data_IF_122038489814
#
_entry.id   IF_122038489814
#
_cell.length_a   1.000
_cell.length_b   1.000
_cell.length_c   1.000
_cell.angle_alpha   90.00
_cell.angle_beta   90.00
_cell.angle_gamma   90.00
#
_symmetry.space_group_name_H-M   'P 1'
#
loop_
_entity.id
_entity.type
_entity.pdbx_description
1 polymer ?
#
# COMPACT_ATOMS: atom_id res chain seq x y z
N UNK A 1 1.05 -8.53 22.78
CA UNK A 1 1.30 -7.74 21.72
C UNK A 1 2.01 -8.73 20.86
N UNK A 2 0.37 -8.31 19.63
CA UNK A 2 0.45 -9.31 18.43
C UNK A 2 1.54 -8.71 17.43
N UNK A 3 2.51 -9.91 16.63
CA UNK A 3 3.32 -9.37 16.15
C UNK A 3 3.15 -8.52 14.82
N UNK A 4 3.21 -7.54 14.08
CA UNK A 4 2.74 -7.51 12.63
C UNK A 4 2.84 -8.91 11.72
N UNK A 5 1.82 -9.56 11.10
CA UNK A 5 2.07 -10.39 10.24
C UNK A 5 2.11 -9.86 9.01
N UNK A 6 3.15 -10.09 8.06
CA UNK A 6 3.55 -10.09 6.57
C UNK A 6 3.07 -10.66 6.08
N UNK A 7 2.92 -12.03 6.22
CA UNK A 7 2.29 -12.73 5.32
C UNK A 7 1.12 -13.21 5.69
N UNK A 8 0.18 -13.44 5.02
CA UNK A 8 -1.06 -14.26 5.23
C UNK A 8 -1.09 -15.96 4.93
N UNK A 9 -1.13 -16.95 5.44
CA UNK A 9 -1.16 -18.58 5.20
C UNK A 9 -2.70 -18.87 5.35
N UNK A 10 -3.56 -18.99 4.65
CA UNK A 10 -4.55 -19.78 3.92
C UNK A 10 -5.72 -18.75 4.60
N UNK A 11 -5.80 -17.75 4.16
CA UNK A 11 -6.72 -16.74 3.84
C UNK A 11 -8.54 -17.26 4.20
N UNK A 12 -9.17 -16.99 4.96
CA UNK A 12 -10.75 -17.58 5.13
C UNK A 12 -11.74 -16.32 4.78
N UNK A 13 -11.51 -15.20 5.40
CA UNK A 13 -12.30 -14.31 4.94
C UNK A 13 -11.77 -12.85 5.30
N UNK A 14 -12.27 -11.72 4.46
CA UNK A 14 -11.76 -10.21 4.84
C UNK A 14 -12.53 -9.60 4.68
N UNK A 15 -12.67 -8.61 5.20
CA UNK A 15 -13.91 -7.27 5.52
C UNK A 15 -13.18 -6.09 5.59
N UNK A 16 -13.28 -4.35 4.90
CA UNK A 16 -13.09 -3.32 5.31
C UNK A 16 -13.58 -2.88 6.73
N UNK A 17 -13.08 -2.43 7.28
CA UNK A 17 -13.08 -1.68 8.79
C UNK A 17 -13.89 -0.17 8.73
N UNK A 18 -14.67 0.08 9.58
CA UNK A 18 -15.16 2.01 9.40
C UNK A 18 -14.05 2.83 10.27
N UNK A 19 -13.37 1.96 11.33
CA UNK A 19 -12.61 2.31 12.19
C UNK A 19 -11.61 1.42 12.40
N UNK A 20 -10.49 2.22 13.07
CA UNK A 20 -9.20 2.04 13.49
C UNK A 20 -9.95 0.94 14.67
N UNK A 21 -9.40 -0.25 14.90
CA UNK A 21 -9.41 -1.21 15.95
C UNK A 21 -8.94 -0.88 17.20
N UNK A 22 -10.07 -0.87 17.97
CA UNK A 22 -9.49 0.06 19.47
C UNK A 22 -8.43 -0.32 20.23
N UNK A 23 -8.31 -1.83 20.23
CA UNK A 23 -6.76 -2.64 20.42
C UNK A 23 -5.87 -1.73 20.21
N UNK A 24 -5.74 -1.77 18.83
CA UNK A 24 -4.46 -1.67 18.10
C UNK A 24 -4.05 0.33 19.30
N UNK A 25 -2.95 0.47 19.21
CA UNK A 25 -2.57 1.75 20.22
C UNK A 25 -1.87 2.35 19.20
N UNK A 26 -2.52 3.70 19.27
CA UNK A 26 -1.46 4.99 19.09
C UNK A 26 -0.24 5.22 19.21
N UNK A 27 0.90 4.73 19.55
CA UNK A 27 1.84 4.91 20.40
C UNK A 27 2.82 6.62 19.60
N UNK A 28 2.91 6.97 20.69
CA UNK A 28 3.64 8.88 20.16
C UNK A 28 4.87 7.76 19.16
N UNK A 29 4.67 8.70 18.15
CA UNK A 29 5.88 8.55 16.97
C UNK A 29 6.82 9.44 16.60
N UNK A 30 8.20 8.75 16.55
CA UNK A 30 9.63 9.55 16.56
C UNK A 30 10.06 9.71 15.91
N UNK A 31 11.13 10.53 15.05
CA UNK A 31 12.55 10.31 14.76
C UNK A 31 11.91 9.78 12.89
N UNK A 32 12.19 8.56 12.77
CA UNK A 32 12.20 8.06 11.58
C UNK A 32 10.50 7.90 11.29
N UNK A 33 10.24 7.47 11.86
CA UNK A 33 8.84 6.91 12.03
C UNK A 33 7.94 8.13 11.61
N UNK A 34 8.11 9.33 12.47
CA UNK A 34 7.47 10.53 12.02
C UNK A 34 7.53 11.02 10.73
N UNK A 35 8.86 10.80 10.17
CA UNK A 35 9.53 11.06 8.83
C UNK A 35 8.80 10.14 8.07
N UNK A 36 8.70 8.92 8.12
CA UNK A 36 7.68 8.14 7.35
C UNK A 36 6.08 8.77 7.38
N UNK A 37 5.87 8.68 8.39
CA UNK A 37 4.12 9.94 8.08
C UNK A 37 4.07 10.91 7.61
N UNK A 38 5.05 11.57 7.83
CA UNK A 38 4.66 13.01 7.04
C UNK A 38 5.21 12.80 5.38
N UNK A 39 6.02 12.12 5.02
CA UNK A 39 6.23 11.46 3.73
C UNK A 39 4.58 11.05 3.16
N UNK A 40 4.42 9.78 3.61
CA UNK A 40 2.97 9.23 3.47
C UNK A 40 1.48 10.77 3.08
N UNK A 41 1.82 11.16 4.16
CA UNK A 41 1.00 12.48 4.21
C UNK A 41 0.96 13.37 2.90
N UNK A 42 1.91 13.56 2.87
CA UNK A 42 2.20 14.27 1.44
C UNK A 42 2.26 13.75 0.32
N UNK A 43 2.33 12.22 0.21
CA UNK A 43 1.92 11.41 -1.09
C UNK A 43 0.39 11.06 -1.53
N UNK A 44 -0.21 10.76 -0.15
CA UNK A 44 -1.53 11.43 -0.30
C UNK A 44 -2.04 12.19 -0.23
N UNK A 45 -1.80 13.19 -0.35
CA UNK A 45 -2.44 14.41 -0.54
C UNK A 45 -2.09 14.70 -1.98
N UNK A 46 -1.22 14.42 -2.40
CA UNK A 46 -0.87 15.05 -3.80
C UNK A 46 -1.62 13.98 -4.85
N UNK A 47 -1.68 12.58 -4.54
CA UNK A 47 -2.54 11.73 -4.89
C UNK A 47 -4.12 11.31 -4.53
N UNK A 48 -4.73 12.85 -3.54
CA UNK A 48 -6.18 13.28 -3.62
C UNK A 48 -6.43 14.05 -4.50
N UNK A 49 -5.61 15.32 -4.68
CA UNK A 49 -5.67 16.32 -5.72
C UNK A 49 -5.40 15.68 -7.36
N UNK A 50 -5.01 14.87 -7.21
CA UNK A 50 -5.09 13.90 -8.76
C UNK A 50 -6.61 13.22 -9.34
N UNK A 51 -7.11 12.35 -8.14
CA UNK A 51 -7.61 11.63 -8.28
C UNK A 51 -9.09 11.65 -7.05
N UNK A 52 -9.72 12.54 -6.37
CA UNK A 52 -10.61 12.89 -5.56
C UNK A 52 -10.55 11.72 -5.08
N UNK A 53 -11.88 11.63 -4.84
CA UNK A 53 -12.89 10.42 -4.46
C UNK A 53 -12.07 9.39 -4.26
N UNK A 54 -12.08 8.67 -5.81
CA UNK A 54 -10.90 7.77 -5.72
C UNK A 54 -9.92 6.69 -4.83
N UNK A 55 -9.15 8.22 -3.86
CA UNK A 55 -8.24 7.69 -3.38
C UNK A 55 -8.76 7.72 -1.76
N UNK A 56 -8.71 6.12 -0.91
CA UNK A 56 -8.66 5.94 0.24
C UNK A 56 -7.28 5.99 0.78
N UNK A 57 -7.10 6.76 2.02
CA UNK A 57 -5.70 6.62 3.08
C UNK A 57 -6.54 6.08 3.84
N UNK A 58 -5.50 5.17 4.14
CA UNK A 58 -5.16 4.55 5.84
C UNK A 58 -6.70 3.76 6.07
N UNK A 59 -6.67 2.89 4.68
CA UNK A 59 -8.06 2.28 5.32
C UNK A 59 -7.80 0.84 6.18
N UNK A 60 -8.16 0.68 7.29
CA UNK A 60 -8.34 -0.48 8.03
C UNK A 60 -8.92 -1.69 7.66
N UNK A 61 -8.33 -3.06 7.74
CA UNK A 61 -9.06 -4.24 7.17
C UNK A 61 -8.47 -5.36 8.41
N UNK A 62 -9.91 -5.91 8.39
CA UNK A 62 -9.84 -7.40 9.56
C UNK A 62 -9.49 -8.21 8.30
N UNK A 63 -9.00 -9.40 8.73
CA UNK A 63 -9.04 -10.56 8.49
C UNK A 63 -8.59 -12.17 9.07
N UNK A 64 -9.26 -12.97 8.61
CA UNK A 64 -8.85 -14.25 9.40
C UNK A 64 -7.82 -15.21 8.36
N UNK A 65 -6.98 -15.56 8.67
CA UNK A 65 -6.07 -16.68 8.35
C UNK A 65 -5.83 -18.17 9.06
N UNK A 66 -5.17 -19.02 8.93
CA UNK A 66 -4.81 -20.62 9.65
C UNK A 66 -4.39 -20.00 11.23
N UNK A 67 -4.17 -18.97 11.52
CA UNK A 67 -3.64 -17.85 12.51
C UNK A 67 -4.49 -17.62 13.64
N UNK A 68 -5.61 -17.59 12.79
CA UNK A 68 -6.37 -16.84 13.74
C UNK A 68 -7.02 -15.15 13.07
N UNK A 69 -7.20 -14.04 13.81
CA UNK A 69 -7.57 -12.82 13.63
C UNK A 69 -6.54 -11.92 12.99
N UNK A 70 -6.27 -11.23 11.91
CA UNK A 70 -5.08 -9.93 11.83
C UNK A 70 -5.50 -9.00 11.22
N UNK A 71 -4.99 -7.86 11.66
CA UNK A 71 -5.29 -6.39 10.99
C UNK A 71 -4.23 -6.01 10.29
N UNK A 72 -4.94 -5.02 8.59
CA UNK A 72 -3.50 -4.80 8.10
C UNK A 72 -4.55 -3.15 7.88
N UNK A 73 -3.55 -2.28 7.31
CA UNK A 73 -3.55 -1.09 6.06
C UNK A 73 -2.96 -0.79 5.80
N UNK A 74 -3.40 -0.59 4.26
CA UNK A 74 -2.40 -0.40 3.41
C UNK A 74 -2.47 1.09 3.46
N UNK A 75 -1.67 2.54 2.93
CA UNK A 75 -1.10 3.93 3.13
C UNK A 75 -2.47 4.02 2.03
N UNK A 76 -2.25 3.87 0.96
CA UNK A 76 -3.11 4.46 -0.18
C UNK A 76 -3.63 3.43 -0.76
N UNK A 77 -5.22 3.27 -1.33
CA UNK A 77 -5.74 2.50 -2.21
C UNK A 77 -5.98 3.95 -3.23
N UNK A 78 -6.10 3.55 -4.71
CA UNK A 78 -6.69 3.75 -5.94
C UNK A 78 -7.49 3.16 -6.49
N UNK A 79 -8.77 3.50 -6.60
CA UNK A 79 -10.47 2.18 -7.00
C UNK A 79 -10.19 2.79 -8.16
N UNK A 80 -10.80 1.84 -8.68
CA UNK A 80 -10.87 1.64 -10.40
C UNK A 80 -12.14 2.88 -10.97
N UNK A 81 -12.10 3.41 -11.80
CA UNK A 81 -12.54 3.78 -12.69
C UNK A 81 -13.21 3.81 -14.04
N UNK A 82 -13.53 4.37 -14.56
CA UNK A 82 -14.03 4.51 -16.21
C UNK A 82 -12.50 4.31 -17.11
N UNK A 83 -11.68 5.25 -17.18
CA UNK A 83 -10.69 4.94 -17.25
C UNK A 83 -9.61 4.29 -16.94
N UNK A 84 -9.79 3.49 -15.85
CA UNK A 84 -9.03 2.19 -14.83
C UNK A 84 -9.53 0.99 -14.54
N UNK A 85 -9.35 0.10 -14.86
CA UNK A 85 -9.93 -1.07 -14.37
C UNK A 85 -8.83 -2.16 -13.67
N UNK A 86 -8.33 -0.99 -13.04
CA UNK A 86 -7.49 -1.86 -11.22
C UNK A 86 -7.60 -0.97 -10.15
N UNK A 87 -7.62 -1.19 -9.28
CA UNK A 87 -6.88 -1.24 -7.92
C UNK A 87 -5.09 -0.79 -8.15
N UNK A 88 -4.89 0.28 -7.72
CA UNK A 88 -3.74 0.80 -7.51
C UNK A 88 -3.41 0.44 -5.77
N UNK A 89 -2.39 -0.34 -5.35
CA UNK A 89 -2.43 -0.36 -3.61
C UNK A 89 -0.76 0.30 -3.69
N UNK A 90 -0.63 1.39 -2.82
CA UNK A 90 0.17 2.38 -2.52
C UNK A 90 0.85 2.31 -1.15
N UNK A 91 2.19 1.98 -1.05
CA UNK A 91 3.17 1.86 -0.15
C UNK A 91 4.16 2.84 0.22
N UNK A 92 3.88 3.31 1.02
CA UNK A 92 5.12 4.31 1.39
C UNK A 92 6.24 3.98 2.12
N UNK A 93 7.70 4.38 1.45
CA UNK A 93 9.07 4.60 2.28
C UNK A 93 9.94 5.21 2.07
N UNK A 94 10.49 5.74 2.81
CA UNK A 94 11.48 6.63 2.97
C UNK A 94 12.71 6.24 2.34
N UNK A 95 13.10 4.78 1.68
CA UNK A 95 13.82 3.71 1.06
C UNK A 95 12.98 2.44 0.91
N UNK A 96 13.80 2.39 -0.44
CA UNK A 96 13.01 1.29 -0.86
C UNK A 96 13.60 -0.03 -0.10
N UNK A 97 12.41 -1.27 -0.14
CA UNK A 97 12.77 -2.26 1.08
C UNK A 97 12.54 -3.52 0.48
N UNK A 98 13.04 -4.58 0.24
CA UNK A 98 11.98 -5.97 0.35
C UNK A 98 10.97 -6.06 1.28
N UNK A 99 10.79 -5.49 2.38
CA UNK A 99 9.59 -5.85 2.94
C UNK A 99 8.43 -4.87 3.26
N UNK A 100 8.65 -3.87 1.87
CA UNK A 100 7.29 -3.18 1.56
C UNK A 100 6.62 -4.64 0.58
N UNK A 101 7.82 -5.14 -0.48
CA UNK A 101 7.01 -6.35 -1.63
C UNK A 101 6.65 -7.15 -0.50
N UNK A 102 7.51 -7.70 0.27
CA UNK A 102 6.66 -8.77 0.98
C UNK A 102 5.03 -8.33 1.58
N UNK A 103 5.20 -7.14 2.04
CA UNK A 103 3.68 -6.66 2.78
C UNK A 103 2.68 -6.24 1.29
N UNK A 104 3.41 -5.72 0.32
CA UNK A 104 2.21 -5.39 -0.70
C UNK A 104 1.70 -6.85 -1.53
N UNK A 105 2.86 -8.19 -1.41
CA UNK A 105 2.53 -9.22 -2.21
C UNK A 105 1.56 -10.31 -1.21
N UNK A 106 1.96 -10.31 -0.24
CA UNK A 106 1.57 -11.42 0.98
C UNK A 106 0.51 -11.07 1.80
N UNK A 107 0.40 -9.98 2.06
CA UNK A 107 -0.20 -9.50 3.20
C UNK A 107 -1.17 -8.73 2.73
N UNK A 108 -1.42 -8.09 1.35
CA UNK A 108 -2.61 -6.90 0.99
C UNK A 108 -2.66 -7.45 -0.25
N UNK A 109 -2.11 -7.68 -0.59
CA UNK A 109 -3.01 -8.54 -2.27
C UNK A 109 -4.17 -9.65 -2.10
N UNK A 110 -3.79 -10.83 -1.14
CA UNK A 110 -4.44 -11.56 -0.42
C UNK A 110 -5.80 -11.26 0.19
N UNK A 111 -5.65 -10.38 1.07
CA UNK A 111 -6.78 -9.26 0.80
C UNK A 111 -7.94 -8.28 0.92
N UNK A 112 -7.09 -8.01 -0.03
CA UNK A 112 -7.72 -6.77 -0.93
C UNK A 112 -8.10 -7.65 -2.51
N UNK A 113 -7.88 -9.07 -3.09
CA UNK A 113 -8.55 -10.02 -3.96
C UNK A 113 -9.26 -10.18 -3.27
N UNK A 114 -9.70 -10.85 -1.86
CA UNK A 114 -11.01 -11.30 -1.29
C UNK A 114 -12.06 -10.26 -1.10
N UNK A 115 -11.31 -9.04 -1.02
CA UNK A 115 -12.84 -7.55 -0.84
C UNK A 115 -13.14 -7.38 -2.45
N UNK A 116 -12.26 -7.58 -3.31
CA UNK A 116 -12.45 -6.54 -4.93
C UNK A 116 -12.58 -8.32 -5.55
N UNK A 117 -13.10 -8.86 -5.58
CA UNK A 117 -12.38 -10.11 -6.33
C UNK A 117 -12.43 -10.44 -7.87
N UNK A 118 -13.11 -9.23 -8.32
CA UNK A 118 -13.33 -8.93 -9.75
C UNK A 118 -12.70 -7.86 -10.36
N UNK A 119 -11.76 -7.29 -9.55
CA UNK A 119 -10.65 -6.27 -10.08
C UNK A 119 -9.59 -6.61 -9.56
N UNK A 120 -8.63 -6.65 -11.11
CA UNK A 120 -6.85 -6.65 -10.96
C UNK A 120 -6.53 -5.51 -9.94
N UNK A 121 -5.39 -6.03 -9.50
CA UNK A 121 -4.50 -5.45 -8.34
C UNK A 121 -2.83 -5.08 -9.02
N UNK A 122 -2.75 -3.56 -8.61
CA UNK A 122 -1.25 -3.50 -8.96
C UNK A 122 -0.59 -2.80 -8.01
N UNK A 123 0.30 -3.30 -7.30
CA UNK A 123 1.15 -3.09 -6.43
C UNK A 123 2.60 -2.37 -6.20
N UNK A 124 2.49 -0.79 -5.63
CA UNK A 124 3.39 0.13 -5.90
C UNK A 124 4.07 0.21 -4.67
N UNK A 125 5.40 0.30 -4.23
CA UNK A 125 6.18 1.24 -3.43
C UNK A 125 6.41 2.91 -4.30
N UNK A 126 5.85 3.08 -3.08
CA UNK A 126 6.74 4.65 -3.36
C UNK A 126 7.68 5.29 -2.48
N UNK A 127 8.84 5.52 -3.09
CA UNK A 127 9.82 6.02 -2.24
C UNK A 127 10.48 7.55 -2.31
N UNK A 128 10.75 8.04 -1.49
CA UNK A 128 11.26 9.66 -0.81
C UNK A 128 12.61 9.31 -0.94
N UNK A 129 13.85 8.23 -1.13
CA UNK A 129 14.75 8.17 -1.42
C UNK A 129 15.33 7.22 -2.20
N UNK A 130 16.14 7.44 -3.26
CA UNK A 130 16.92 6.39 -4.44
C UNK A 130 18.21 5.74 -3.56
N UNK A 131 17.96 4.70 -3.09
CA UNK A 131 19.31 4.09 -3.33
C UNK A 131 20.09 3.53 -4.08
N UNK A 132 21.32 4.22 -4.67
CA UNK A 132 22.32 4.17 -5.90
C UNK A 132 22.49 2.82 -5.69
N UNK A 133 22.84 1.68 -4.95
CA UNK A 133 23.05 0.44 -5.39
C UNK A 133 21.71 -0.83 -5.11
N UNK A 134 20.84 -0.42 -5.33
CA UNK A 134 19.63 -1.06 -5.62
C UNK A 134 19.23 -1.01 -7.50
N UNK A 135 19.64 -1.82 -8.19
CA UNK A 135 18.97 -1.87 -9.11
C UNK A 135 17.10 -2.27 -9.06
N UNK A 136 16.43 -1.20 -9.25
CA UNK A 136 14.80 -1.55 -9.31
C UNK A 136 14.73 -0.64 -10.53
N UNK A 137 13.27 -1.70 -11.13
CA UNK A 137 12.61 -1.02 -12.18
C UNK A 137 12.09 0.61 -11.40
N UNK A 138 12.90 1.73 -11.73
CA UNK A 138 11.93 3.09 -11.22
C UNK A 138 10.86 3.39 -12.41
N UNK A 139 10.02 3.99 -11.78
CA UNK A 139 8.70 4.49 -12.47
C UNK A 139 8.70 6.02 -12.04
N UNK A 140 8.67 6.95 -12.68
CA UNK A 140 8.79 8.42 -12.59
C UNK A 140 7.70 8.80 -12.50
N UNK A 141 6.60 8.42 -12.43
CA UNK A 141 5.39 8.89 -13.08
C UNK A 141 4.23 8.13 -12.65
N UNK A 142 2.82 8.61 -11.58
CA UNK A 142 1.80 7.54 -11.73
C UNK A 142 1.50 6.93 -12.92
N UNK A 143 1.33 8.23 -13.92
CA UNK A 143 0.87 7.91 -15.36
C UNK A 143 1.71 6.71 -15.78
N UNK A 144 2.89 6.59 -15.84
CA UNK A 144 3.61 5.57 -15.97
C UNK A 144 3.39 4.01 -15.07
N UNK A 145 3.02 4.10 -14.09
CA UNK A 145 2.09 2.98 -13.46
C UNK A 145 0.99 2.14 -13.95
N UNK A 146 0.51 3.53 -14.69
CA UNK A 146 -1.30 3.24 -15.40
C UNK A 146 -1.30 2.47 -16.63
N UNK A 147 0.04 3.15 -17.55
CA UNK A 147 0.75 2.63 -18.96
C UNK A 147 1.19 0.63 -18.74
N UNK A 148 1.72 0.44 -17.83
CA UNK A 148 2.06 -0.79 -17.55
C UNK A 148 1.17 -2.08 -17.86
N UNK A 149 1.81 -2.78 -19.09
CA UNK A 149 1.36 -3.86 -19.52
C UNK A 149 1.59 -4.73 -17.69
N UNK A 150 0.78 -5.92 -17.51
CA UNK A 150 0.96 -6.73 -16.06
C UNK A 150 1.73 -7.48 -16.26
N UNK A 151 3.02 -7.22 -16.36
CA UNK A 151 4.39 -8.17 -16.36
C UNK A 151 5.02 -7.85 -14.69
N UNK A 152 4.74 -6.93 -13.96
CA UNK A 152 5.21 -7.02 -12.77
C UNK A 152 4.30 -7.20 -11.50
N UNK A 153 4.87 -7.85 -10.57
CA UNK A 153 4.05 -8.46 -9.50
C UNK A 153 4.16 -6.98 -8.14
N UNK A 154 5.52 -5.87 -8.54
CA UNK A 154 4.95 -4.47 -7.89
C UNK A 154 6.08 -3.77 -8.73
N UNK A 155 5.65 -2.56 -8.47
CA UNK A 155 6.52 -1.54 -9.33
C UNK A 155 7.21 -0.29 -8.03
N UNK A 156 8.07 0.04 -8.37
CA UNK A 156 8.82 1.03 -7.41
C UNK A 156 8.93 2.57 -7.67
N UNK A 157 8.14 3.39 -7.53
CA UNK A 157 7.73 4.65 -8.04
C UNK A 157 8.99 5.90 -7.37
N UNK A 158 9.27 6.72 -7.78
CA UNK A 158 10.02 8.39 -7.31
C UNK A 158 9.72 9.19 -7.49
N UNK A 159 9.00 9.40 -7.27
CA UNK A 159 8.32 10.82 -7.25
C UNK A 159 9.24 12.17 -6.75
N UNK A 160 10.31 12.21 -8.20
CA UNK A 160 11.39 13.82 -7.78
C UNK A 160 10.40 14.83 -7.30
N UNK A 161 9.59 15.52 -7.67
CA UNK A 161 8.77 16.77 -6.83
C UNK A 161 8.29 16.54 -4.82
N UNK A 162 8.37 15.84 -4.67
CA UNK A 162 7.84 15.40 -3.39
C UNK A 162 8.82 14.77 -2.83
N UNK A 163 9.93 14.62 -3.01
CA UNK A 163 11.33 13.96 -2.33
C UNK A 163 11.18 15.25 -1.29
#
# INVERSE_FOLDING_TARGET
MQKRRNIIRGLRWAKALQDKPRFISSPRIKGIQRAGLIYENRIANYIKALYGDKVIHGQWYEYEDRRGLGWCQPDILILPDKSRDFLLVIECKLKATRKAWVQLNYLYRPVLEKIYPQVDLRMVQVVKNLDKNLKLDLIDTLDDVFCQEKKFEYSTLFLRNLT
#
